data_IF_324388918493
#
_entry.id   IF_324388918493
#
_cell.length_a   1.000
_cell.length_b   1.000
_cell.length_c   1.000
_cell.angle_alpha   90.00
_cell.angle_beta   90.00
_cell.angle_gamma   90.00
#
_symmetry.space_group_name_H-M   'P 1'
#
loop_
_entity.id
_entity.type
_entity.pdbx_description
1 polymer ?
#
# COMPACT_ATOMS: atom_id res chain seq x y z
N UNK A 1 -4.35 6.35 10.88
CA UNK A 1 -5.45 5.88 10.78
C UNK A 1 -6.49 5.17 11.54
N UNK A 2 -8.01 5.52 11.91
CA UNK A 2 -8.62 4.09 12.61
C UNK A 2 -8.68 2.82 12.14
N UNK A 3 -8.71 2.12 12.67
CA UNK A 3 -9.21 0.41 12.74
C UNK A 3 -9.94 0.58 11.54
N UNK A 4 -11.80 1.22 11.59
CA UNK A 4 -12.10 0.82 11.03
C UNK A 4 -12.27 1.47 8.65
N UNK A 5 -11.20 2.33 9.38
CA UNK A 5 -10.66 3.03 7.92
C UNK A 5 -10.00 2.11 7.52
N UNK A 6 -8.78 1.31 7.97
CA UNK A 6 -7.97 0.50 7.28
C UNK A 6 -8.51 -0.64 7.10
N UNK A 7 -9.33 -1.46 7.80
CA UNK A 7 -10.38 -2.53 7.18
C UNK A 7 -11.23 -1.63 5.64
N UNK A 8 -11.51 -0.42 5.63
CA UNK A 8 -12.59 -0.09 4.80
C UNK A 8 -11.42 0.25 3.46
N UNK A 9 -10.26 0.54 3.59
CA UNK A 9 -9.48 0.96 2.60
C UNK A 9 -9.15 -0.94 2.13
N UNK A 10 -8.87 -2.30 2.87
CA UNK A 10 -8.28 -3.59 2.48
C UNK A 10 -9.35 -3.80 1.54
N UNK A 11 -10.96 -3.40 2.56
CA UNK A 11 -11.91 -4.62 1.94
C UNK A 11 -11.78 -4.76 0.23
N UNK A 12 -11.21 -3.37 -0.25
CA UNK A 12 -11.08 -3.53 -1.86
C UNK A 12 -10.51 -4.44 -2.36
N UNK A 13 -9.45 -5.35 -1.50
CA UNK A 13 -8.56 -6.50 -1.86
C UNK A 13 -8.83 -7.81 -2.02
N UNK A 14 -9.26 -8.59 -2.65
CA UNK A 14 -9.61 -9.61 -2.02
C UNK A 14 -8.58 -10.74 -1.28
N UNK A 15 -6.85 -10.25 -1.35
CA UNK A 15 -5.90 -11.29 -0.88
C UNK A 15 -5.66 -10.45 0.49
N UNK A 16 -6.98 -9.37 1.19
CA UNK A 16 -6.31 -8.32 2.44
C UNK A 16 -6.11 -9.53 3.45
N UNK A 17 -6.37 -10.60 3.56
CA UNK A 17 -6.25 -11.37 4.49
C UNK A 17 -5.25 -12.03 5.19
N UNK A 18 -4.19 -11.89 3.70
CA UNK A 18 -3.01 -12.62 3.70
C UNK A 18 -1.93 -11.31 3.98
N UNK A 19 -2.16 -10.60 4.42
CA UNK A 19 -1.61 -9.12 5.42
C UNK A 19 -1.11 -9.61 6.18
N UNK A 20 -0.10 -9.42 6.64
CA UNK A 20 0.04 -9.79 8.62
C UNK A 20 -0.31 -8.52 9.36
N UNK A 21 -0.88 -8.64 10.48
CA UNK A 21 -1.63 -7.77 11.32
C UNK A 21 -1.05 -6.59 11.15
N UNK A 22 0.11 -6.30 11.68
CA UNK A 22 1.13 -5.48 11.82
C UNK A 22 0.93 -4.44 10.51
N UNK A 23 1.54 -4.94 9.75
CA UNK A 23 1.26 -4.13 8.35
C UNK A 23 0.39 -3.81 7.69
N UNK A 24 -1.06 -4.22 8.08
CA UNK A 24 -2.19 -3.35 7.67
C UNK A 24 -2.37 -1.83 7.98
N UNK A 25 -2.24 -1.45 8.63
CA UNK A 25 -2.15 -0.18 9.06
C UNK A 25 -1.66 0.66 8.12
N UNK A 26 0.07 0.20 8.14
CA UNK A 26 1.10 0.95 6.98
C UNK A 26 0.44 1.17 5.75
N UNK A 27 0.12 -0.44 5.13
CA UNK A 27 -0.42 -0.76 3.77
C UNK A 27 -1.46 -0.06 3.23
N UNK A 28 -3.11 0.00 4.17
CA UNK A 28 -3.84 1.06 4.12
C UNK A 28 -3.36 2.16 4.19
N UNK A 29 -2.45 3.02 4.34
CA UNK A 29 -1.95 4.51 4.47
C UNK A 29 -1.12 4.55 3.48
N UNK A 30 -0.76 3.70 2.89
CA UNK A 30 -0.04 3.97 1.34
C UNK A 30 -0.84 4.00 0.22
N UNK A 31 -1.91 2.78 0.41
CA UNK A 31 -3.20 2.55 -0.52
C UNK A 31 -3.93 4.27 -0.43
N UNK A 32 -3.85 4.63 0.47
CA UNK A 32 -4.67 6.04 0.51
C UNK A 32 -4.24 6.87 -0.15
N UNK A 33 -2.47 6.75 0.54
CA UNK A 33 -1.98 8.16 -0.02
C UNK A 33 -1.40 7.78 -1.94
N UNK A 34 -1.71 6.65 -2.25
CA UNK A 34 -1.39 6.73 -3.42
C UNK A 34 -0.11 6.22 -3.89
N UNK A 35 0.76 5.83 -2.53
CA UNK A 35 2.05 5.38 -2.95
C UNK A 35 2.46 3.91 -3.24
N UNK A 36 1.13 3.06 -2.99
CA UNK A 36 0.95 1.89 -3.53
C UNK A 36 -0.24 1.19 -3.85
N UNK A 37 -0.49 1.07 -5.76
CA UNK A 37 -2.05 0.78 -5.74
C UNK A 37 -1.99 -0.90 -6.12
N UNK A 38 -1.22 -1.76 -5.09
CA UNK A 38 -1.45 -2.89 -5.24
C UNK A 38 -1.15 -3.45 -6.85
N UNK A 39 -1.28 -4.72 -7.04
CA UNK A 39 -0.65 -5.59 -8.21
C UNK A 39 -1.84 -5.35 -9.48
N UNK A 40 -2.63 -5.37 -9.19
CA UNK A 40 -4.54 -5.11 -9.84
C UNK A 40 -5.33 -4.29 -9.49
N UNK A 41 -6.49 -3.94 -9.21
CA UNK A 41 -7.80 -3.54 -8.86
C UNK A 41 -7.94 -3.94 -7.49
N UNK A 42 -7.64 -5.27 -7.75
CA UNK A 42 -8.26 -6.49 -6.75
C UNK A 42 -7.06 -7.01 -5.73
N UNK A 43 -5.75 -6.88 -6.08
CA UNK A 43 -4.80 -7.98 -5.41
C UNK A 43 -3.68 -7.19 -5.04
N UNK A 44 -3.12 -7.31 -3.53
CA UNK A 44 -1.91 -6.29 -3.20
C UNK A 44 -1.00 -7.10 -3.38
N UNK A 45 -1.05 -8.64 -3.38
CA UNK A 45 -0.03 -9.43 -3.15
C UNK A 45 1.21 -9.52 -2.26
N UNK A 46 0.58 -8.95 -0.89
CA UNK A 46 1.38 -8.76 0.49
C UNK A 46 2.31 -9.50 0.86
N UNK A 47 2.71 -10.69 0.33
CA UNK A 47 3.32 -11.99 0.55
C UNK A 47 4.41 -12.15 -0.97
N UNK A 48 4.43 -11.93 -2.25
CA UNK A 48 5.03 -11.79 -3.48
C UNK A 48 6.17 -10.47 -2.84
N UNK A 49 7.58 -11.30 -3.65
CA UNK A 49 8.44 -10.33 -4.19
C UNK A 49 7.98 -9.15 -4.50
N UNK A 50 8.99 -7.79 -4.23
CA UNK A 50 8.69 -6.35 -4.39
C UNK A 50 9.80 -6.74 -5.60
N UNK A 51 10.12 -6.04 -6.85
CA UNK A 51 11.15 -5.43 -7.55
C UNK A 51 11.68 -4.26 -6.90
N UNK A 52 12.88 -4.33 -7.72
CA UNK A 52 13.81 -2.82 -7.86
C UNK A 52 13.04 -1.72 -8.23
N UNK A 53 11.97 -1.39 -9.52
CA UNK A 53 11.70 -0.59 -9.98
C UNK A 53 10.39 -0.12 -8.89
N UNK A 54 9.58 -0.97 -8.05
CA UNK A 54 8.37 -0.64 -7.54
C UNK A 54 8.75 -0.07 -6.62
N UNK A 55 9.71 -0.56 -5.83
CA UNK A 55 10.39 0.01 -4.78
C UNK A 55 11.08 1.13 -4.83
N UNK A 56 11.70 1.45 -6.34
CA UNK A 56 12.19 2.91 -6.72
C UNK A 56 10.85 3.55 -7.08
N UNK A 57 10.11 3.50 -7.13
CA UNK A 57 8.62 4.29 -7.76
C UNK A 57 7.64 4.39 -6.23
N UNK A 58 7.92 3.49 -5.53
CA UNK A 58 7.06 3.87 -4.56
C UNK A 58 7.85 5.15 -3.30
N UNK A 59 9.27 5.03 -3.30
CA UNK A 59 10.23 5.82 -2.47
C UNK A 59 9.78 7.32 -3.20
N UNK A 60 9.86 7.43 -4.93
CA UNK A 60 9.60 8.44 -5.44
C UNK A 60 8.51 9.11 -4.66
N UNK A 61 6.98 8.03 -5.20
CA UNK A 61 5.74 8.74 -4.73
C UNK A 61 5.95 9.49 -3.26
N UNK A 62 6.62 8.12 -2.09
CA UNK A 62 6.73 8.87 -0.77
C UNK A 62 7.61 10.63 -0.39
N UNK A 63 8.65 10.23 -1.38
CA UNK A 63 9.13 11.83 -1.51
C UNK A 63 7.95 12.89 -1.88
N UNK A 64 7.28 12.65 -3.14
CA UNK A 64 7.05 13.05 -3.95
C UNK A 64 5.70 14.11 -2.64
N UNK A 65 4.84 12.99 -2.51
CA UNK A 65 3.66 13.29 -1.26
C UNK A 65 4.54 14.14 0.07
N UNK A 66 5.87 13.51 0.25
CA UNK A 66 6.27 14.62 1.39
C UNK A 66 6.88 15.82 0.43
N UNK A 67 6.53 16.92 -0.37
CA UNK A 67 7.25 17.85 -0.99
C UNK A 67 8.51 17.80 -1.10
N UNK A 68 9.52 16.83 -0.67
CA UNK A 68 10.51 16.48 -0.74
C UNK A 68 11.39 16.67 -2.48
N UNK A 69 10.76 16.07 -3.19
CA UNK A 69 10.85 16.13 -4.52
C UNK A 69 9.68 16.53 -5.53
N UNK A 70 9.33 17.20 -7.33
CA UNK A 70 8.88 17.00 -7.76
C UNK A 70 8.15 15.85 -8.99
#
# INVERSE_FOLDING_TARGET
MKENEVNKVLAGFTDANNTADYAKAGIAACVKTGIISGRSKTALAPKDNITRAEVAAAIRGLLQQSNLID
#
